data_IF_469621065657
#
_entry.id   IF_469621065657
#
_cell.length_a   1.000
_cell.length_b   1.000
_cell.length_c   1.000
_cell.angle_alpha   90.00
_cell.angle_beta   90.00
_cell.angle_gamma   90.00
#
_symmetry.space_group_name_H-M   'P 1'
#
loop_
_entity.id
_entity.type
_entity.pdbx_description
1 polymer ?
#
# COMPACT_ATOMS: atom_id res chain seq x y z
N UNK A 1 -20.12 -11.13 -19.31
CA UNK A 1 -19.63 -10.54 -18.35
C UNK A 1 -20.03 -10.86 -16.90
N UNK A 2 -20.62 -12.02 -16.69
CA UNK A 2 -20.28 -11.84 -14.96
C UNK A 2 -19.11 -13.25 -15.41
N UNK A 3 -18.68 -14.13 -16.09
CA UNK A 3 -17.71 -14.91 -15.63
C UNK A 3 -16.51 -13.83 -15.93
N UNK A 4 -16.27 -12.67 -16.79
CA UNK A 4 -15.24 -11.90 -17.12
C UNK A 4 -14.83 -11.11 -15.39
N UNK A 5 -15.87 -11.14 -15.21
CA UNK A 5 -15.92 -10.62 -13.79
C UNK A 5 -15.57 -11.28 -12.35
N UNK A 6 -15.65 -12.47 -12.38
CA UNK A 6 -15.29 -13.45 -11.65
C UNK A 6 -14.09 -13.93 -12.15
N UNK A 7 -13.49 -14.42 -13.04
CA UNK A 7 -12.55 -14.54 -13.81
C UNK A 7 -11.17 -13.38 -13.65
N UNK A 8 -11.43 -12.56 -13.98
CA UNK A 8 -10.78 -11.45 -13.70
C UNK A 8 -11.25 -9.90 -13.23
N UNK A 9 -11.23 -9.88 -11.78
CA UNK A 9 -12.07 -8.76 -11.17
C UNK A 9 -10.62 -8.01 -11.71
N UNK A 10 -11.50 -6.30 -11.87
CA UNK A 10 -10.52 -5.35 -12.06
C UNK A 10 -11.31 -3.59 -11.57
N UNK A 11 -10.15 -2.65 -11.02
CA UNK A 11 -10.89 -1.84 -10.78
C UNK A 11 -10.49 -0.90 -12.04
N UNK A 12 -11.20 0.54 -11.93
CA UNK A 12 -11.02 1.52 -12.86
C UNK A 12 -10.92 3.25 -12.44
N UNK A 13 -9.01 3.00 -12.89
CA UNK A 13 -8.11 4.23 -12.64
C UNK A 13 -8.98 5.04 -13.24
N UNK A 14 -9.66 6.53 -12.96
CA UNK A 14 -10.05 7.34 -13.71
C UNK A 14 -8.73 8.70 -13.56
N UNK A 15 -7.91 8.18 -14.50
CA UNK A 15 -6.82 8.89 -14.99
C UNK A 15 -6.98 10.14 -15.40
N UNK A 16 -5.86 11.15 -15.12
CA UNK A 16 -6.31 12.62 -15.63
C UNK A 16 -7.25 13.66 -14.75
N UNK A 17 -7.28 12.75 -13.57
CA UNK A 17 -8.78 13.61 -12.97
C UNK A 17 -8.39 14.92 -12.31
N UNK A 18 -7.09 15.62 -12.90
CA UNK A 18 -6.45 16.89 -12.38
C UNK A 18 -7.22 17.98 -13.55
N UNK A 19 -7.12 17.39 -14.91
CA UNK A 19 -7.44 17.84 -16.15
C UNK A 19 -8.91 18.06 -17.03
N UNK A 20 -9.75 16.69 -16.00
CA UNK A 20 -11.07 16.69 -16.11
C UNK A 20 -12.19 17.47 -15.16
N UNK A 21 -13.27 17.50 -16.03
CA UNK A 21 -14.46 18.12 -15.46
C UNK A 21 -14.61 17.50 -13.97
N UNK A 22 -14.87 17.68 -12.99
CA UNK A 22 -15.25 17.39 -11.46
C UNK A 22 -16.70 16.58 -11.47
N UNK A 23 -17.41 17.00 -11.99
CA UNK A 23 -19.04 16.32 -12.30
C UNK A 23 -18.23 14.91 -13.33
N UNK A 24 -18.02 14.86 -14.56
CA UNK A 24 -17.73 14.02 -15.26
C UNK A 24 -16.96 13.17 -13.84
N UNK A 25 -15.83 12.93 -13.51
CA UNK A 25 -15.33 12.27 -12.53
C UNK A 25 -16.17 11.72 -11.14
N UNK A 26 -17.13 12.31 -10.74
CA UNK A 26 -18.24 12.35 -9.87
C UNK A 26 -18.91 11.11 -10.32
N UNK A 27 -19.50 11.58 -11.62
CA UNK A 27 -20.35 10.25 -12.10
C UNK A 27 -20.05 9.41 -12.56
N UNK A 28 -18.54 8.87 -12.81
CA UNK A 28 -17.94 8.22 -13.43
C UNK A 28 -17.05 7.26 -12.01
N UNK A 29 -17.53 7.96 -10.64
CA UNK A 29 -17.00 7.71 -9.70
C UNK A 29 -18.21 6.50 -9.09
N UNK A 30 -18.89 6.76 -9.53
CA UNK A 30 -20.38 6.27 -9.43
C UNK A 30 -21.09 4.96 -10.10
N UNK A 31 -20.11 4.55 -10.62
CA UNK A 31 -20.14 3.87 -12.05
C UNK A 31 -20.61 2.46 -11.29
N UNK A 32 -21.79 1.65 -11.31
CA UNK A 32 -22.43 0.65 -10.85
C UNK A 32 -21.47 -0.93 -11.09
N UNK A 33 -21.00 -1.62 -10.26
CA UNK A 33 -19.88 -2.75 -10.39
C UNK A 33 -18.65 -2.57 -10.88
N UNK A 34 -18.59 -1.57 -10.28
CA UNK A 34 -16.77 -1.14 -10.74
C UNK A 34 -16.34 -0.13 -9.58
N UNK A 35 -15.00 -0.54 -9.27
CA UNK A 35 -14.19 -0.25 -8.12
C UNK A 35 -13.88 1.42 -9.24
N UNK A 36 -14.17 2.08 -8.75
CA UNK A 36 -13.29 3.71 -9.59
C UNK A 36 -12.56 4.21 -8.54
N UNK A 37 -11.43 4.76 -9.40
CA UNK A 37 -10.41 5.81 -7.83
C UNK A 37 -9.68 6.67 -8.92
N UNK A 38 -10.72 7.88 -8.49
CA UNK A 38 -9.32 9.44 -9.31
C UNK A 38 -8.38 8.89 -9.29
N UNK A 39 -7.84 9.19 -10.27
CA UNK A 39 -6.38 9.32 -10.46
C UNK A 39 -5.13 10.56 -11.37
N UNK A 40 -4.51 10.62 -10.47
CA UNK A 40 -3.43 11.78 -11.51
C UNK A 40 -1.54 10.83 -11.13
N UNK A 41 -1.73 10.66 -12.15
CA UNK A 41 -0.64 9.55 -12.66
C UNK A 41 0.60 10.34 -12.55
N UNK A 42 0.47 11.98 -13.63
CA UNK A 42 1.21 13.00 -13.73
C UNK A 42 2.15 13.84 -12.51
N UNK A 43 0.69 13.99 -11.71
CA UNK A 43 0.69 14.92 -10.33
C UNK A 43 1.91 14.04 -9.75
N UNK A 44 1.54 12.51 -9.60
CA UNK A 44 2.70 11.34 -8.87
C UNK A 44 3.91 11.34 -9.41
N UNK A 45 3.95 11.23 -10.78
CA UNK A 45 5.32 11.19 -11.25
C UNK A 45 6.19 12.85 -11.12
N UNK A 46 5.73 13.60 -11.43
CA UNK A 46 6.00 14.66 -11.17
C UNK A 46 6.61 15.30 -8.98
N UNK A 47 5.85 14.53 -8.57
CA UNK A 47 6.08 14.73 -7.12
C UNK A 47 7.16 13.95 -7.17
N UNK A 48 7.24 13.02 -7.11
CA UNK A 48 8.95 11.87 -7.34
C UNK A 48 9.68 12.60 -7.39
N UNK A 49 9.42 12.69 -9.05
CA UNK A 49 10.67 13.55 -9.53
C UNK A 49 11.61 14.84 -8.65
N UNK A 50 10.16 16.04 -8.07
CA UNK A 50 10.87 16.67 -7.15
C UNK A 50 11.16 16.34 -5.92
N UNK A 51 11.12 15.24 -4.92
CA UNK A 51 11.25 14.85 -4.21
C UNK A 51 12.85 14.13 -4.38
N UNK A 52 13.04 13.76 -5.54
CA UNK A 52 14.36 13.21 -5.69
C UNK A 52 15.24 14.14 -6.24
N UNK A 53 14.70 15.11 -6.51
CA UNK A 53 15.34 16.45 -6.25
C UNK A 53 15.82 17.31 -5.20
N UNK A 54 15.17 16.81 -4.30
CA UNK A 54 15.61 17.70 -3.16
C UNK A 54 14.40 18.88 -3.11
N UNK A 55 13.98 18.83 -3.41
CA UNK A 55 12.93 20.17 -3.69
C UNK A 55 11.35 20.26 -2.89
N UNK A 56 10.87 18.78 -2.39
CA UNK A 56 9.80 18.59 -1.75
C UNK A 56 10.01 17.38 -0.65
N UNK A 57 9.41 17.05 0.51
CA UNK A 57 9.66 15.97 0.70
C UNK A 57 8.04 15.12 1.19
N UNK A 58 8.08 13.86 0.15
CA UNK A 58 7.43 13.40 -0.07
C UNK A 58 7.23 12.20 0.28
N UNK A 59 6.20 10.80 0.55
CA UNK A 59 5.86 9.51 0.20
C UNK A 59 4.91 9.41 -0.52
N UNK A 60 5.10 8.67 -1.72
CA UNK A 60 4.01 8.05 -2.16
C UNK A 60 2.60 7.69 -1.31
N UNK A 61 1.41 7.81 -1.47
CA UNK A 61 0.58 7.66 -0.55
C UNK A 61 0.25 8.41 0.10
N UNK A 62 0.93 9.65 0.39
CA UNK A 62 0.91 10.96 1.69
C UNK A 62 -0.42 11.44 0.77
N UNK A 63 -1.36 12.20 1.72
CA UNK A 63 -2.83 13.25 1.51
C UNK A 63 -2.05 14.88 0.81
N UNK A 64 -0.27 14.68 1.17
CA UNK A 64 0.39 16.12 0.81
C UNK A 64 1.59 16.31 0.61
N UNK A 65 2.08 17.13 0.15
CA UNK A 65 3.96 17.34 0.13
C UNK A 65 4.16 18.54 1.46
N UNK A 66 5.47 18.42 1.37
CA UNK A 66 6.38 19.65 1.78
C UNK A 66 7.59 20.24 1.08
N UNK A 67 7.27 21.48 1.10
CA UNK A 67 8.48 22.10 0.19
C UNK A 67 9.81 22.09 1.32
N UNK A 68 10.49 22.06 0.52
CA UNK A 68 11.85 22.15 1.48
C UNK A 68 12.87 23.15 1.45
N UNK A 69 12.58 24.11 0.45
CA UNK A 69 12.99 25.37 0.51
C UNK A 69 12.40 26.33 -0.54
N UNK A 70 11.51 27.03 0.08
CA UNK A 70 10.81 28.07 -1.48
C UNK A 70 11.78 29.05 -1.68
N UNK A 71 12.71 29.19 -1.16
CA UNK A 71 13.36 30.11 -1.55
C UNK A 71 14.33 29.69 -3.03
N UNK A 72 14.47 28.39 -2.96
CA UNK A 72 15.24 27.77 -4.36
C UNK A 72 14.39 27.20 -5.18
N UNK A 73 12.67 27.55 -5.19
CA UNK A 73 11.89 27.72 -6.23
C UNK A 73 12.01 28.50 -7.10
N UNK A 74 12.10 28.24 -8.70
CA UNK A 74 12.09 29.25 -9.81
C UNK A 74 10.14 28.98 -9.80
N UNK A 75 9.81 30.93 -10.28
CA UNK A 75 8.22 30.69 -10.79
C UNK A 75 7.22 29.71 -10.62
N UNK A 76 7.95 28.86 -12.00
CA UNK A 76 7.31 27.89 -12.56
C UNK A 76 7.09 26.96 -12.11
N UNK A 77 8.28 26.37 -11.18
CA UNK A 77 8.32 25.17 -10.31
C UNK A 77 7.07 25.65 -8.82
N UNK A 78 7.24 26.56 -8.20
CA UNK A 78 6.49 27.29 -7.54
C UNK A 78 4.53 26.83 -8.24
N UNK A 79 4.57 27.51 -9.55
CA UNK A 79 3.17 27.32 -10.06
C UNK A 79 2.56 25.93 -10.01
N UNK A 80 3.67 25.39 -10.50
CA UNK A 80 3.47 23.81 -10.77
C UNK A 80 3.31 22.68 -8.80
N UNK A 81 3.79 23.37 -7.87
CA UNK A 81 3.54 22.50 -6.95
C UNK A 81 2.68 23.17 -5.96
N UNK A 82 2.24 24.26 -6.37
CA UNK A 82 0.71 24.92 -5.85
C UNK A 82 -0.29 24.45 -6.91
N UNK A 83 -0.16 23.93 -7.82
CA UNK A 83 -1.30 23.16 -8.75
C UNK A 83 -1.53 21.98 -8.03
N UNK A 84 -0.10 21.39 -8.18
CA UNK A 84 0.01 19.76 -7.28
C UNK A 84 -0.52 19.85 -6.09
N UNK A 85 -0.74 21.14 -5.27
CA UNK A 85 -1.24 20.87 -3.67
C UNK A 85 -3.03 20.78 -3.96
N UNK A 86 -3.32 21.45 -5.32
CA UNK A 86 -4.46 22.10 -5.35
C UNK A 86 -5.35 20.70 -5.56
N UNK A 87 -4.71 19.78 -6.66
CA UNK A 87 -5.29 18.20 -6.98
C UNK A 87 -5.23 17.48 -5.69
N UNK A 88 -4.11 16.98 -4.89
CA UNK A 88 -3.82 16.40 -3.98
C UNK A 88 -4.60 16.86 -3.22
N UNK A 89 -5.17 17.64 -2.49
CA UNK A 89 -6.63 18.82 -1.55
C UNK A 89 -7.86 18.21 -2.25
N UNK A 90 -7.90 18.21 -3.44
CA UNK A 90 -9.71 17.69 -3.80
C UNK A 90 -9.38 16.59 -4.37
N UNK A 91 -8.80 15.14 -4.24
CA UNK A 91 -8.34 14.14 -4.07
C UNK A 91 -8.05 12.71 -3.39
N UNK A 92 -7.66 13.78 -2.03
CA UNK A 92 -6.85 13.32 -1.49
C UNK A 92 -6.00 12.06 -0.98
N UNK A 93 -4.55 13.22 -2.04
CA UNK A 93 -3.55 12.23 -2.68
C UNK A 93 -3.46 12.35 -3.98
N UNK A 94 -3.24 11.44 -4.94
CA UNK A 94 -2.59 11.41 -5.95
C UNK A 94 -3.49 10.71 -6.69
N UNK A 95 -3.79 9.40 -5.92
CA UNK A 95 -5.09 8.17 -6.50
C UNK A 95 -3.93 7.53 -6.41
N UNK A 96 -3.27 7.28 -6.87
CA UNK A 96 -2.11 6.17 -7.65
C UNK A 96 -1.63 5.19 -6.68
N UNK A 97 -1.87 5.27 -5.06
CA UNK A 97 -1.68 4.59 -3.65
C UNK A 97 -2.83 4.12 -3.59
N UNK A 98 -3.90 4.51 -3.66
CA UNK A 98 -5.19 4.08 -3.58
C UNK A 98 -5.55 3.19 -4.49
N UNK A 99 -5.12 3.48 -5.93
CA UNK A 99 -5.61 2.22 -6.47
C UNK A 99 -5.09 1.03 -6.28
N UNK A 100 -3.70 0.84 -5.86
CA UNK A 100 -3.28 -0.26 -5.04
C UNK A 100 -3.69 -0.86 -4.08
N UNK A 101 -4.14 0.12 -3.05
CA UNK A 101 -4.64 -0.35 -1.71
C UNK A 101 -6.12 -0.97 -2.56
N UNK A 102 -7.24 -0.32 -3.21
CA UNK A 102 -8.12 -0.50 -3.71
C UNK A 102 -8.17 -2.04 -4.34
N UNK A 103 -7.35 -2.45 -4.99
CA UNK A 103 -6.83 -4.00 -5.89
C UNK A 103 -6.46 -4.99 -4.42
N UNK A 104 -5.79 -4.19 -3.75
CA UNK A 104 -5.34 -5.46 -2.54
C UNK A 104 -5.90 -5.67 -1.69
N UNK A 105 -6.79 -4.67 -1.30
CA UNK A 105 -7.67 -4.85 0.62
C UNK A 105 -9.07 -5.37 -0.11
N UNK A 106 -9.53 -4.40 -1.16
CA UNK A 106 -10.93 -4.01 -1.59
C UNK A 106 -11.41 -5.38 -2.28
N UNK A 107 -10.10 -5.61 -3.61
CA UNK A 107 -11.09 -6.54 -4.78
C UNK A 107 -10.40 -8.23 -4.63
N UNK A 108 -8.99 -7.76 -3.77
CA UNK A 108 -8.19 -9.47 -3.84
C UNK A 108 -8.73 -9.83 -2.25
N UNK A 109 -9.44 -9.05 -1.13
CA UNK A 109 -9.94 -9.40 -0.58
C UNK A 109 -8.81 -9.73 0.57
N UNK A 110 -7.26 -8.93 0.34
CA UNK A 110 -6.11 -9.32 0.89
C UNK A 110 -5.95 -8.89 1.97
N UNK A 111 -4.12 -9.23 2.74
CA UNK A 111 -3.75 -8.35 4.33
C UNK A 111 -2.39 -8.26 3.87
N UNK A 112 -1.98 -7.76 4.41
CA UNK A 112 -0.56 -7.66 3.99
C UNK A 112 -0.02 -7.85 5.63
N UNK A 113 1.30 -8.94 5.82
CA UNK A 113 1.60 -9.42 6.95
C UNK A 113 3.47 -8.91 6.86
N UNK A 114 3.77 -8.95 7.65
CA UNK A 114 5.49 -8.66 7.54
C UNK A 114 5.70 -9.80 8.73
N UNK A 115 6.79 -10.85 7.82
CA UNK A 115 7.65 -11.78 8.40
C UNK A 115 8.96 -11.57 8.94
N UNK A 116 9.42 -11.11 10.46
CA UNK A 116 10.84 -10.86 10.96
C UNK A 116 11.39 -11.87 12.06
N UNK A 117 12.75 -11.76 11.92
CA UNK A 117 13.31 -12.68 13.16
C UNK A 117 13.38 -12.56 13.89
N UNK A 118 13.76 -10.96 14.28
CA UNK A 118 14.03 -10.78 15.55
C UNK A 118 12.28 -9.52 15.95
N UNK A 119 11.80 -10.16 16.89
CA UNK A 119 10.47 -9.68 17.63
C UNK A 119 10.48 -8.42 18.24
N UNK A 120 12.02 -7.47 18.62
CA UNK A 120 12.18 -6.70 19.18
C UNK A 120 12.49 -5.31 18.05
N UNK A 121 13.40 -5.40 17.68
CA UNK A 121 13.83 -4.45 16.44
C UNK A 121 12.90 -4.78 15.06
N UNK A 122 12.22 -5.58 15.34
CA UNK A 122 11.74 -6.14 14.04
C UNK A 122 12.14 -6.27 12.54
N UNK A 123 13.46 -7.13 12.85
CA UNK A 123 14.24 -6.94 11.54
C UNK A 123 14.49 -8.49 11.03
N UNK A 124 15.27 -8.94 9.94
CA UNK A 124 15.93 -9.94 9.54
C UNK A 124 17.39 -10.25 10.65
N UNK A 125 17.39 -10.97 10.07
CA UNK A 125 19.72 -11.78 10.47
C UNK A 125 20.07 -10.40 10.13
N UNK A 126 19.73 -9.86 8.84
CA UNK A 126 20.73 -8.57 8.61
C UNK A 126 20.62 -7.32 9.44
N UNK A 127 19.76 -7.09 10.41
CA UNK A 127 19.41 -6.25 10.81
C UNK A 127 18.57 -5.09 10.33
N UNK A 128 17.68 -5.46 8.28
CA UNK A 128 16.95 -4.67 7.87
C UNK A 128 15.69 -4.77 8.66
N UNK A 129 14.93 -3.34 9.00
CA UNK A 129 13.48 -3.41 9.37
C UNK A 129 12.57 -3.50 8.80
N UNK A 130 11.75 -4.42 8.87
CA UNK A 130 10.63 -5.18 8.19
C UNK A 130 10.98 -4.95 6.58
N UNK A 131 11.69 -5.91 6.54
CA UNK A 131 12.41 -6.84 5.24
C UNK A 131 11.33 -6.75 3.99
N UNK A 132 10.32 -7.42 4.68
CA UNK A 132 9.57 -7.92 3.88
C UNK A 132 8.36 -7.82 3.95
N UNK A 133 7.12 -7.90 3.16
CA UNK A 133 5.95 -7.57 3.13
C UNK A 133 5.31 -8.98 2.09
N UNK A 134 4.49 -9.45 3.13
CA UNK A 134 3.16 -10.73 2.61
C UNK A 134 2.38 -10.61 2.02
N UNK A 135 1.73 -10.51 1.03
CA UNK A 135 0.15 -10.54 1.07
C UNK A 135 -0.41 -12.27 1.12
N UNK A 136 -1.25 -12.38 2.02
CA UNK A 136 -2.08 -13.32 1.81
C UNK A 136 -3.60 -13.30 1.62
N UNK A 137 -4.22 -14.28 1.66
CA UNK A 137 -5.94 -13.93 1.87
C UNK A 137 -6.36 -13.49 3.30
N UNK A 138 -7.64 -12.44 3.04
CA UNK A 138 -8.36 -12.57 4.62
C UNK A 138 -8.52 -13.95 4.90
N UNK A 139 -8.51 -14.01 6.86
CA UNK A 139 -9.11 -15.10 6.99
C UNK A 139 -7.65 -16.59 6.91
N UNK A 140 -6.52 -15.88 6.56
CA UNK A 140 -5.06 -17.07 6.68
C UNK A 140 -4.80 -16.58 8.27
N UNK A 141 -3.88 -17.88 8.47
CA UNK A 141 -3.62 -18.26 9.77
C UNK A 141 -1.67 -18.12 9.61
N UNK A 142 -1.17 -17.87 11.26
CA UNK A 142 0.01 -18.01 11.26
C UNK A 142 0.71 -19.18 10.61
N UNK A 143 0.08 -20.43 10.04
CA UNK A 143 1.38 -21.19 9.49
C UNK A 143 0.79 -21.20 7.89
N UNK A 144 0.07 -20.55 7.63
CA UNK A 144 -0.22 -20.16 5.95
C UNK A 144 0.79 -19.34 5.63
N UNK A 145 1.37 -18.15 6.60
CA UNK A 145 2.18 -17.19 6.43
C UNK A 145 4.18 -17.85 6.94
N UNK A 146 3.75 -18.34 7.44
CA UNK A 146 5.30 -19.65 7.69
C UNK A 146 5.41 -20.91 6.03
N UNK A 147 4.54 -21.31 5.45
CA UNK A 147 4.56 -21.53 4.39
C UNK A 147 4.69 -20.95 3.10
N UNK A 148 4.07 -19.80 3.21
CA UNK A 148 4.46 -18.27 2.30
C UNK A 148 5.79 -18.17 2.51
N UNK A 149 6.39 -18.04 3.49
CA UNK A 149 8.12 -17.48 3.88
C UNK A 149 8.72 -18.95 3.14
N UNK A 150 8.82 -19.60 3.61
CA UNK A 150 9.61 -20.54 3.01
C UNK A 150 8.60 -22.07 3.54
N UNK A 151 8.36 -23.52 2.60
CA UNK A 151 7.86 -24.41 3.39
C UNK A 151 8.46 -25.66 4.12
N UNK A 152 9.70 -24.86 4.63
CA UNK A 152 10.08 -26.01 5.78
C UNK A 152 9.52 -25.36 6.95
N UNK A 153 9.48 -24.10 6.95
CA UNK A 153 9.14 -23.48 8.20
C UNK A 153 7.76 -23.82 8.09
N UNK A 154 6.48 -23.99 7.59
CA UNK A 154 5.13 -24.63 7.34
C UNK A 154 5.26 -25.85 7.90
N UNK A 155 6.15 -26.75 7.02
CA UNK A 155 6.23 -27.93 7.52
C UNK A 155 6.80 -28.28 9.18
N UNK A 156 7.90 -27.74 9.69
CA UNK A 156 8.54 -27.83 11.07
C UNK A 156 7.66 -26.52 12.07
N UNK A 157 6.59 -25.93 11.92
CA UNK A 157 6.17 -25.00 12.52
C UNK A 157 5.84 -25.32 14.05
N UNK A 158 6.37 -24.47 14.78
CA UNK A 158 5.88 -24.54 16.15
C UNK A 158 5.10 -23.65 16.84
N UNK A 159 4.79 -22.19 16.85
CA UNK A 159 4.68 -21.45 16.88
C UNK A 159 5.10 -20.42 16.19
N UNK A 160 4.11 -19.19 16.37
CA UNK A 160 4.68 -17.58 16.20
C UNK A 160 4.22 -16.97 17.12
N UNK A 161 5.17 -15.72 17.10
CA UNK A 161 4.94 -14.54 18.37
C UNK A 161 4.35 -13.40 17.49
N UNK A 162 3.58 -12.57 17.86
CA UNK A 162 3.13 -11.49 17.39
C UNK A 162 3.87 -9.92 17.96
N UNK A 163 4.78 -9.82 16.77
CA UNK A 163 5.72 -8.72 17.53
C UNK A 163 5.24 -7.98 18.31
N UNK A 164 4.25 -7.47 17.93
CA UNK A 164 3.41 -5.88 18.31
C UNK A 164 3.03 -6.12 19.37
N UNK A 165 2.64 -7.27 20.21
CA UNK A 165 1.52 -7.26 21.49
C UNK A 165 2.69 -8.65 21.75
N UNK A 166 4.06 -9.03 21.32
CA UNK A 166 4.41 -9.57 22.49
C UNK A 166 3.93 -11.26 22.60
N UNK A 167 2.76 -11.68 21.76
CA UNK A 167 1.83 -12.96 22.04
C UNK A 167 2.27 -13.91 21.38
N UNK A 168 2.70 -14.92 22.04
CA UNK A 168 2.80 -16.46 21.48
C UNK A 168 1.41 -16.48 20.77
N UNK A 169 1.33 -17.19 19.96
CA UNK A 169 0.24 -18.19 19.19
C UNK A 169 0.99 -19.33 18.65
N UNK A 170 -0.91 -19.83 18.23
CA UNK A 170 -0.65 -21.09 17.55
C UNK A 170 -0.57 -21.21 16.06
N UNK A 171 -0.91 -21.95 15.52
CA UNK A 171 -0.76 -22.32 13.81
C UNK A 171 -2.29 -21.65 13.11
N UNK A 172 -3.01 -22.02 14.17
CA UNK A 172 -4.58 -21.42 14.08
C UNK A 172 -4.77 -20.49 13.99
N UNK A 173 -3.89 -19.31 14.55
CA UNK A 173 -4.13 -17.73 14.58
C UNK A 173 -4.27 -17.07 13.61
N UNK A 174 -5.49 -16.65 13.27
CA UNK A 174 -6.20 -16.04 12.65
C UNK A 174 -5.28 -14.92 12.18
N UNK A 175 -4.72 -14.44 10.92
CA UNK A 175 -3.62 -13.02 10.97
C UNK A 175 -4.97 -11.86 10.66
N UNK A 176 -4.30 -10.45 11.15
CA UNK A 176 -4.87 -9.41 10.71
C UNK A 176 -4.00 -8.63 9.50
N UNK A 177 -4.52 -7.24 9.01
CA UNK A 177 -3.96 -6.58 8.40
C UNK A 177 -2.69 -5.57 9.12
N UNK A 178 -1.37 -5.89 8.36
CA UNK A 178 -0.29 -4.99 9.15
C UNK A 178 0.29 -6.08 9.94
N UNK A 179 0.00 -7.20 10.24
CA UNK A 179 0.82 -8.17 11.65
C UNK A 179 2.37 -8.43 11.77
N UNK A 180 3.09 -7.98 12.56
CA UNK A 180 4.34 -8.16 12.79
C UNK A 180 4.76 -9.61 13.16
N UNK A 181 5.28 -10.55 12.13
CA UNK A 181 4.93 -12.70 12.98
C UNK A 181 6.59 -12.56 12.81
N UNK A 182 6.87 -13.03 14.23
CA UNK A 182 8.12 -14.07 13.96
C UNK A 182 7.81 -15.68 13.93
N UNK A 183 8.22 -16.12 12.54
CA UNK A 183 7.84 -17.80 13.14
C UNK A 183 9.30 -18.71 13.54
N UNK A 184 8.45 -19.85 14.84
CA UNK A 184 9.48 -20.15 15.33
C UNK A 184 8.88 -21.26 14.70
N UNK A 185 10.24 -22.51 14.09
CA UNK A 185 10.19 -23.92 13.51
C UNK A 185 11.33 -24.57 14.23
N UNK A 186 11.08 -25.81 14.09
CA UNK A 186 11.97 -26.72 14.66
C UNK A 186 12.85 -26.87 13.20
N UNK A 187 14.43 -26.79 14.05
CA UNK A 187 15.78 -27.09 13.39
C UNK A 187 15.93 -28.21 12.48
#
# INVERSE_FOLDING_TARGET
DAIRKYAKPMIIALNKADAADPEIIKRLSELEGYLTVPTCAETELALRRAAKAGLVSYVPGDKGFKVNDPAKLNPNQKKALDFMAQVMSRYDGTGVQKCLEAVTYDLLDQIVVYPVEDETHLTDHDGRVLPDAFLLRKGSNAKDLAYKVHTDLGDNFIRAINARTHRVVGHDHLLENEDVMTIVAKR
#
